data_IF_027530076774
#
_entry.id   IF_027530076774
#
_cell.length_a   1.000
_cell.length_b   1.000
_cell.length_c   1.000
_cell.angle_alpha   90.00
_cell.angle_beta   90.00
_cell.angle_gamma   90.00
#
_symmetry.space_group_name_H-M   'P 1'
#
loop_
_entity.id
_entity.type
_entity.pdbx_description
1 polymer ?
#
# COMPACT_ATOMS: atom_id res chain seq x y z
N UNK A 1 -10.61 -4.21 -32.85
CA UNK A 1 -11.39 -4.76 -31.61
C UNK A 1 -10.00 -5.46 -30.95
N UNK A 2 -9.67 -4.47 -29.72
CA UNK A 2 -8.07 -5.61 -29.19
C UNK A 2 -8.76 -6.76 -28.59
N UNK A 3 -7.77 -7.62 -28.71
CA UNK A 3 -8.19 -9.04 -28.14
C UNK A 3 -8.45 -8.43 -26.62
N UNK A 4 -9.42 -9.72 -25.97
CA UNK A 4 -9.99 -9.67 -24.06
C UNK A 4 -8.86 -9.91 -23.82
N UNK A 5 -7.58 -10.11 -23.87
CA UNK A 5 -6.27 -10.53 -22.85
C UNK A 5 -5.21 -9.86 -23.70
N UNK A 6 -5.39 -8.50 -23.96
CA UNK A 6 -4.19 -7.62 -24.22
C UNK A 6 -3.38 -7.10 -23.22
N UNK A 7 -3.87 -7.24 -22.14
CA UNK A 7 -3.91 -6.47 -20.68
C UNK A 7 -2.83 -7.63 -20.12
N UNK A 8 -3.50 -8.87 -20.35
CA UNK A 8 -2.33 -10.20 -19.67
C UNK A 8 -1.04 -9.98 -20.69
N UNK A 9 -0.90 -9.33 -21.80
CA UNK A 9 0.86 -9.62 -21.99
C UNK A 9 1.72 -8.66 -21.64
N UNK A 10 2.93 -8.73 -21.22
CA UNK A 10 4.09 -7.68 -20.79
C UNK A 10 4.50 -7.45 -22.32
N UNK A 11 5.22 -6.09 -22.55
CA UNK A 11 5.06 -5.04 -23.02
C UNK A 11 6.40 -5.41 -23.00
N UNK A 12 7.41 -4.80 -24.57
CA UNK A 12 8.19 -4.80 -25.03
C UNK A 12 9.73 -4.84 -24.23
N UNK A 13 9.78 -3.66 -22.87
CA UNK A 13 10.64 -3.20 -22.23
C UNK A 13 10.20 -4.00 -20.92
N UNK A 14 9.30 -4.72 -20.53
CA UNK A 14 9.26 -5.53 -19.36
C UNK A 14 9.82 -6.66 -19.01
N UNK A 15 10.34 -6.87 -17.71
CA UNK A 15 10.71 -8.18 -17.59
C UNK A 15 9.74 -9.29 -17.27
N UNK A 16 10.19 -10.60 -17.77
CA UNK A 16 9.39 -11.40 -17.48
C UNK A 16 9.88 -12.43 -16.26
N UNK A 17 9.61 -12.64 -15.34
CA UNK A 17 10.11 -13.40 -13.95
C UNK A 17 9.50 -14.66 -14.30
N UNK A 18 10.57 -16.02 -13.91
CA UNK A 18 9.69 -17.39 -13.47
C UNK A 18 8.88 -17.32 -12.26
N UNK A 19 7.53 -17.57 -12.32
CA UNK A 19 6.89 -17.32 -10.96
C UNK A 19 5.98 -18.03 -11.04
N UNK A 20 5.21 -19.14 -10.22
CA UNK A 20 4.07 -19.41 -10.40
C UNK A 20 3.02 -19.13 -9.63
N UNK A 21 3.26 -17.81 -8.60
CA UNK A 21 2.10 -17.05 -7.89
C UNK A 21 1.16 -16.54 -7.98
N UNK A 22 1.56 -15.91 -9.29
CA UNK A 22 0.09 -15.01 -10.19
C UNK A 22 -0.85 -16.49 -10.42
N UNK A 23 -0.92 -16.93 -11.44
CA UNK A 23 -1.31 -18.11 -11.33
C UNK A 23 -2.27 -18.93 -10.21
N UNK A 24 -1.31 -19.37 -8.94
CA UNK A 24 -2.20 -19.94 -7.61
C UNK A 24 -2.88 -18.56 -6.96
N UNK A 25 -2.31 -17.47 -7.30
CA UNK A 25 -3.28 -16.50 -6.38
C UNK A 25 -4.60 -16.02 -7.13
N UNK A 26 -4.81 -16.37 -8.72
CA UNK A 26 -5.97 -16.01 -9.45
C UNK A 26 -6.78 -17.15 -9.37
N UNK A 27 -6.20 -18.60 -9.13
CA UNK A 27 -6.66 -20.04 -9.28
C UNK A 27 -7.36 -20.03 -7.71
N UNK A 28 -6.78 -19.55 -6.80
CA UNK A 28 -7.69 -19.67 -5.58
C UNK A 28 -8.69 -18.68 -5.19
N UNK A 29 -8.16 -17.38 -5.65
CA UNK A 29 -9.60 -16.28 -5.93
C UNK A 29 -10.68 -17.19 -6.52
N UNK A 30 -10.45 -17.41 -7.80
CA UNK A 30 -11.72 -18.16 -8.19
C UNK A 30 -12.00 -19.27 -7.43
N UNK A 31 -12.16 -19.82 -6.87
CA UNK A 31 -12.80 -20.87 -5.88
C UNK A 31 -12.98 -20.69 -4.73
N UNK A 32 -12.76 -19.26 -4.27
CA UNK A 32 -12.82 -18.38 -2.98
C UNK A 32 -14.29 -17.81 -3.34
N UNK A 33 -15.59 -18.60 -2.06
CA UNK A 33 -16.61 -18.41 -1.88
C UNK A 33 -16.88 -17.75 -0.87
N UNK A 34 -16.76 -16.54 -0.38
CA UNK A 34 -17.38 -15.63 0.95
C UNK A 34 -18.51 -16.41 1.65
N UNK A 35 -19.83 -16.64 0.64
CA UNK A 35 -20.69 -16.94 1.31
C UNK A 35 -21.07 -18.92 2.34
N UNK A 36 -19.76 -19.48 1.65
CA UNK A 36 -19.79 -20.97 2.13
C UNK A 36 -19.86 -20.82 3.50
N UNK A 37 -18.92 -19.90 3.92
CA UNK A 37 -18.91 -19.90 5.52
C UNK A 37 -19.70 -19.35 6.56
N UNK A 38 -19.37 -20.37 7.63
CA UNK A 38 -20.84 -19.80 8.79
C UNK A 38 -20.17 -19.47 10.02
N UNK A 39 -20.79 -19.52 11.12
CA UNK A 39 -20.44 -18.48 12.56
C UNK A 39 -19.27 -19.81 12.99
N UNK A 40 -19.81 -20.80 12.91
CA UNK A 40 -18.81 -22.11 13.29
C UNK A 40 -17.69 -22.30 12.67
N UNK A 41 -17.37 -21.95 11.38
CA UNK A 41 -16.08 -21.87 10.91
C UNK A 41 -15.67 -20.82 11.63
N UNK A 42 -15.74 -19.76 11.83
CA UNK A 42 -15.35 -18.68 12.83
C UNK A 42 -14.74 -18.76 13.52
N UNK A 43 -15.82 -19.63 14.37
CA UNK A 43 -15.57 -19.76 16.21
C UNK A 43 -14.06 -20.37 16.03
N UNK A 44 -14.11 -21.83 14.95
CA UNK A 44 -13.05 -23.15 15.19
C UNK A 44 -11.78 -21.96 14.30
N UNK A 45 -12.16 -21.17 13.66
CA UNK A 45 -10.60 -20.45 13.29
C UNK A 45 -9.75 -19.31 14.30
N UNK A 46 -11.05 -19.12 14.96
CA UNK A 46 -10.40 -18.17 16.09
C UNK A 46 -9.69 -19.10 17.33
N UNK A 47 -10.08 -20.19 17.28
CA UNK A 47 -9.35 -20.89 18.53
C UNK A 47 -7.89 -21.87 17.64
N UNK A 48 -7.57 -21.55 16.34
CA UNK A 48 -6.40 -21.84 16.08
C UNK A 48 -5.44 -20.96 16.72
N UNK A 49 -4.64 -21.39 16.83
CA UNK A 49 -2.76 -20.40 16.61
C UNK A 49 -2.19 -20.29 15.02
N UNK A 50 -2.36 -21.24 14.86
CA UNK A 50 -1.61 -20.98 12.90
C UNK A 50 -2.89 -21.24 11.96
N UNK A 51 -3.16 -19.93 11.40
CA UNK A 51 -4.33 -19.93 10.24
C UNK A 51 -3.30 -20.74 8.87
N UNK A 52 -4.43 -21.51 8.19
CA UNK A 52 -4.21 -22.06 7.14
C UNK A 52 -4.83 -20.77 5.92
N UNK A 53 -4.62 -20.86 4.30
CA UNK A 53 -5.52 -19.87 3.28
C UNK A 53 -6.69 -19.82 3.76
N UNK A 54 -7.70 -21.37 4.03
CA UNK A 54 -8.80 -21.15 4.37
C UNK A 54 -9.66 -20.75 5.53
N UNK A 55 -8.69 -21.12 6.65
CA UNK A 55 -8.80 -20.15 7.95
C UNK A 55 -9.45 -18.69 7.28
N UNK A 56 -8.27 -18.11 6.85
CA UNK A 56 -8.11 -16.74 6.41
C UNK A 56 -9.17 -16.28 5.27
N UNK A 57 -9.69 -16.99 4.36
CA UNK A 57 -10.51 -16.72 3.74
C UNK A 57 -12.12 -17.16 4.73
N UNK A 58 -12.84 -17.47 6.08
CA UNK A 58 -13.37 -17.64 6.43
C UNK A 58 -13.36 -16.35 7.67
N UNK A 59 -11.93 -15.28 7.87
CA UNK A 59 -12.03 -14.19 8.36
C UNK A 59 -12.46 -13.17 7.62
N UNK A 60 -12.33 -13.58 6.27
CA UNK A 60 -12.94 -12.43 5.74
C UNK A 60 -14.61 -12.49 5.09
N UNK A 61 -15.09 -13.78 5.37
CA UNK A 61 -16.34 -13.72 5.15
C UNK A 61 -17.42 -13.09 5.63
N UNK A 62 -18.75 -12.98 5.28
CA UNK A 62 -19.63 -11.51 5.97
C UNK A 62 -20.33 -12.54 7.44
N UNK A 63 -19.94 -13.66 7.77
CA UNK A 63 -19.92 -14.72 8.68
C UNK A 63 -19.06 -14.13 10.28
N UNK A 64 -17.84 -13.63 9.52
CA UNK A 64 -17.02 -12.90 10.65
C UNK A 64 -17.23 -11.55 10.37
N UNK A 65 -18.51 -10.93 10.53
CA UNK A 65 -18.79 -9.48 10.65
C UNK A 65 -19.03 -9.54 11.88
N UNK A 66 -19.98 -10.64 12.67
CA UNK A 66 -20.47 -10.23 13.45
C UNK A 66 -19.61 -11.03 14.68
N UNK A 67 -18.15 -11.78 14.55
CA UNK A 67 -16.77 -11.58 15.46
C UNK A 67 -16.19 -10.33 14.80
N UNK A 68 -16.05 -9.24 15.04
CA UNK A 68 -15.24 -8.35 14.93
C UNK A 68 -14.80 -7.97 16.33
N UNK A 69 -15.50 -7.91 17.17
CA UNK A 69 -14.91 -7.99 18.81
C UNK A 69 -13.58 -9.12 19.14
N UNK A 70 -14.35 -10.44 19.05
CA UNK A 70 -12.78 -11.46 19.01
C UNK A 70 -11.93 -11.63 18.20
N UNK A 71 -12.17 -11.13 16.81
CA UNK A 71 -11.06 -10.87 15.87
C UNK A 71 -10.19 -9.36 16.37
N UNK A 72 -10.93 -8.23 16.94
CA UNK A 72 -10.10 -7.51 17.50
C UNK A 72 -9.31 -8.25 19.34
N UNK A 73 -10.12 -8.92 19.33
CA UNK A 73 -9.16 -8.69 20.95
C UNK A 73 -7.91 -9.68 20.43
N UNK A 74 -8.27 -10.96 19.24
CA UNK A 74 -6.86 -11.41 19.34
C UNK A 74 -5.84 -10.70 18.58
N UNK A 75 -6.49 -10.30 17.53
CA UNK A 75 -5.22 -8.96 16.71
C UNK A 75 -4.62 -8.56 17.51
N UNK A 76 -4.99 -7.66 18.92
CA UNK A 76 -4.10 -7.10 19.62
C UNK A 76 -3.54 -7.69 20.26
N UNK A 77 -3.42 -8.92 20.56
CA UNK A 77 -2.71 -10.18 21.06
C UNK A 77 -1.69 -10.07 20.48
N UNK A 78 -1.45 -10.94 19.09
CA UNK A 78 -0.47 -10.82 18.15
C UNK A 78 0.18 -9.68 17.56
N UNK A 79 -0.49 -8.55 17.83
CA UNK A 79 0.06 -7.24 17.27
C UNK A 79 1.20 -6.92 18.87
N UNK A 80 0.64 -7.09 20.03
CA UNK A 80 1.38 -7.00 21.01
C UNK A 80 2.18 -7.87 21.13
N UNK A 81 2.26 -9.03 20.75
CA UNK A 81 3.47 -10.81 20.94
C UNK A 81 4.37 -9.83 19.92
N UNK A 82 4.12 -9.57 18.58
CA UNK A 82 4.81 -9.29 17.62
C UNK A 82 5.50 -8.08 17.54
N UNK A 83 5.41 -7.06 17.59
CA UNK A 83 5.50 -5.42 17.96
C UNK A 83 5.86 -4.42 18.66
N UNK A 84 4.81 -5.44 20.01
CA UNK A 84 4.91 -4.80 21.12
C UNK A 84 3.88 -3.48 21.30
N UNK A 85 4.61 -2.32 22.33
CA UNK A 85 3.80 -1.60 21.96
C UNK A 85 4.33 -0.05 20.56
N UNK A 86 4.99 -0.66 20.15
CA UNK A 86 5.02 0.32 19.37
C UNK A 86 4.69 0.66 17.93
N UNK A 87 4.48 1.90 17.36
CA UNK A 87 3.92 2.24 16.30
C UNK A 87 4.75 3.06 15.40
N UNK A 88 5.48 2.32 14.33
CA UNK A 88 6.06 3.65 13.33
C UNK A 88 5.33 4.91 12.76
N UNK A 89 5.84 5.66 12.12
CA UNK A 89 5.81 6.71 11.67
C UNK A 89 6.35 7.33 10.50
N UNK A 90 5.53 7.75 9.76
CA UNK A 90 6.23 8.15 8.28
C UNK A 90 4.99 9.30 7.80
N UNK A 91 5.98 9.51 6.74
CA UNK A 91 4.93 10.25 5.73
C UNK A 91 5.51 10.30 4.04
N UNK A 92 4.53 10.90 3.25
CA UNK A 92 4.68 10.42 1.98
C UNK A 92 5.21 11.87 1.20
N UNK A 93 5.88 11.99 0.31
CA UNK A 93 6.49 13.09 -0.42
C UNK A 93 6.29 13.09 -1.72
N UNK A 94 5.21 13.56 -2.44
CA UNK A 94 4.96 13.62 -3.96
C UNK A 94 5.86 14.42 -4.38
N UNK A 95 6.74 13.93 -5.47
CA UNK A 95 7.83 14.79 -6.39
C UNK A 95 7.49 14.85 -7.64
N UNK A 96 6.49 14.21 -8.14
CA UNK A 96 5.67 14.64 -9.26
C UNK A 96 4.27 14.09 -9.26
N UNK A 97 3.72 14.84 -10.11
CA UNK A 97 2.20 13.90 -10.68
C UNK A 97 1.56 14.05 -12.43
N UNK A 98 3.02 14.03 -12.84
CA UNK A 98 3.14 13.74 -14.45
C UNK A 98 2.53 11.93 -14.22
N UNK A 99 1.30 11.74 -14.92
CA UNK A 99 1.52 10.09 -15.42
C UNK A 99 0.83 10.27 -16.54
N UNK A 100 1.11 8.98 -17.56
CA UNK A 100 0.25 8.90 -18.66
C UNK A 100 -0.97 7.65 -18.83
N UNK A 101 -0.85 6.92 -17.73
CA UNK A 101 -2.11 6.26 -17.15
C UNK A 101 -3.43 7.07 -17.30
N UNK A 102 -4.70 6.08 -17.61
CA UNK A 102 -5.86 7.06 -17.83
C UNK A 102 -6.59 5.88 -16.31
N UNK A 103 -6.11 5.85 -15.70
CA UNK A 103 -6.92 4.97 -14.02
C UNK A 103 -8.20 5.97 -13.85
N UNK A 104 -9.53 4.95 -14.06
CA UNK A 104 -10.61 5.98 -13.87
C UNK A 104 -10.83 6.34 -12.35
N UNK A 105 -9.95 6.33 -11.40
CA UNK A 105 -10.07 5.88 -9.66
C UNK A 105 -9.26 7.07 -9.33
N UNK A 106 -8.19 7.48 -10.33
CA UNK A 106 -7.06 8.03 -9.80
C UNK A 106 -7.01 9.70 -9.99
N UNK A 107 -7.06 11.06 -9.19
CA UNK A 107 -6.52 12.24 -9.70
C UNK A 107 -5.53 12.60 -10.95
N UNK A 108 -4.59 11.09 -10.54
CA UNK A 108 -3.41 11.91 -11.84
C UNK A 108 -3.38 11.21 -12.99
N UNK A 109 -4.75 10.71 -13.15
CA UNK A 109 -5.18 10.41 -14.25
C UNK A 109 -4.64 11.48 -15.55
N UNK A 110 -4.53 10.83 -16.76
CA UNK A 110 -3.52 11.57 -17.81
C UNK A 110 -4.61 12.59 -18.05
N UNK A 111 -6.06 12.31 -18.44
CA UNK A 111 -6.74 13.30 -18.67
C UNK A 111 -7.98 14.40 -17.91
N UNK A 112 -7.11 14.29 -16.65
CA UNK A 112 -7.65 15.19 -15.68
C UNK A 112 -6.79 16.76 -15.40
N UNK A 113 -7.94 17.53 -15.89
CA UNK A 113 -7.40 19.01 -16.06
C UNK A 113 -6.71 19.33 -14.92
N UNK A 114 -5.54 18.83 -14.37
CA UNK A 114 -4.98 19.34 -13.05
C UNK A 114 -3.73 19.91 -12.79
N UNK A 115 -3.49 21.04 -12.09
CA UNK A 115 -1.87 21.28 -12.22
C UNK A 115 -1.13 20.41 -12.21
N UNK A 116 -0.07 20.02 -13.45
CA UNK A 116 1.43 19.19 -13.43
C UNK A 116 2.14 19.55 -13.02
N UNK A 117 3.02 18.94 -12.19
CA UNK A 117 4.19 19.26 -11.82
C UNK A 117 4.87 17.97 -11.25
N UNK A 118 6.42 18.80 -11.61
CA UNK A 118 7.95 17.82 -10.96
C UNK A 118 8.84 18.50 -10.31
N UNK A 119 8.87 18.45 -9.13
CA UNK A 119 10.42 19.02 -8.60
C UNK A 119 11.63 18.74 -9.46
N UNK A 120 11.94 20.22 -9.19
CA UNK A 120 13.42 19.92 -9.42
C UNK A 120 14.61 18.80 -7.99
N UNK A 121 15.64 18.91 -7.87
CA UNK A 121 16.21 18.67 -6.73
C UNK A 121 16.57 19.67 -5.65
N UNK A 122 16.70 20.41 -6.03
CA UNK A 122 16.46 21.62 -5.20
C UNK A 122 15.13 22.19 -4.06
N UNK A 123 14.07 21.98 -4.91
CA UNK A 123 12.54 22.14 -4.40
C UNK A 123 12.96 20.63 -3.56
N UNK A 124 13.35 19.00 -3.81
CA UNK A 124 13.14 17.91 -3.36
C UNK A 124 13.62 18.41 -1.74
N UNK A 125 14.90 19.31 -1.69
CA UNK A 125 15.63 19.02 -0.80
C UNK A 125 15.22 20.13 0.60
N UNK A 126 14.66 21.04 -0.84
CA UNK A 126 13.83 21.61 0.69
C UNK A 126 12.51 21.06 1.32
N UNK A 127 11.98 20.33 0.77
CA UNK A 127 10.78 19.40 1.13
C UNK A 127 11.20 18.20 1.86
N UNK A 128 12.70 17.79 1.77
CA UNK A 128 12.81 16.61 2.51
C UNK A 128 13.14 17.40 3.90
N UNK A 129 14.18 18.86 3.84
CA UNK A 129 14.61 19.15 5.35
C UNK A 129 13.38 19.54 5.88
N UNK A 130 12.47 20.36 5.24
CA UNK A 130 10.94 20.61 5.80
C UNK A 130 10.15 19.30 7.14
N UNK A 131 10.28 18.06 6.42
CA UNK A 131 9.95 16.86 6.99
C UNK A 131 10.87 16.58 7.53
N UNK A 132 12.20 16.52 7.60
CA UNK A 132 13.53 16.24 8.76
C UNK A 132 13.26 16.52 9.66
N UNK A 133 12.80 17.79 9.77
CA UNK A 133 12.81 18.95 11.10
C UNK A 133 11.42 18.61 11.97
N UNK A 134 10.49 17.66 11.32
CA UNK A 134 9.64 17.31 12.03
C UNK A 134 10.26 16.52 13.17
N UNK A 135 11.41 15.52 12.79
CA UNK A 135 12.10 14.53 13.65
C UNK A 135 11.67 13.04 12.76
N UNK A 136 10.83 13.00 11.86
CA UNK A 136 10.31 11.46 11.42
C UNK A 136 11.95 11.04 10.31
N UNK A 137 12.65 9.86 10.44
CA UNK A 137 12.94 8.82 10.07
C UNK A 137 12.90 7.94 8.66
N UNK A 138 11.63 7.78 8.82
CA UNK A 138 10.94 7.10 7.47
C UNK A 138 10.03 7.74 6.31
N UNK A 139 10.54 7.70 5.21
CA UNK A 139 9.78 8.82 4.33
C UNK A 139 9.48 7.77 2.68
N UNK A 140 8.48 8.16 1.95
CA UNK A 140 7.86 7.75 1.00
C UNK A 140 8.01 8.38 0.26
N UNK A 141 8.36 8.21 -1.05
CA UNK A 141 8.98 9.21 -2.50
C UNK A 141 7.80 8.42 -3.02
N UNK A 142 7.07 9.31 -3.95
CA UNK A 142 5.86 8.92 -4.58
C UNK A 142 6.36 9.65 -6.17
N UNK A 143 5.57 9.08 -6.91
CA UNK A 143 5.54 9.59 -8.64
C UNK A 143 4.08 9.07 -8.85
N UNK A 144 3.72 10.24 -10.03
CA UNK A 144 2.86 9.51 -11.02
C UNK A 144 3.41 8.86 -12.09
N UNK A 145 2.91 7.87 -12.97
CA UNK A 145 3.81 6.72 -14.19
C UNK A 145 3.77 7.72 -15.28
N UNK A 146 5.20 8.37 -15.39
CA UNK A 146 5.78 8.77 -16.72
C UNK A 146 7.61 8.57 -16.25
N UNK A 147 7.86 7.08 -17.71
CA UNK A 147 9.28 7.27 -17.97
C UNK A 147 9.78 8.66 -18.32
N UNK A 148 8.87 9.75 -19.10
CA UNK A 148 9.81 10.85 -19.60
C UNK A 148 9.90 11.91 -19.16
N UNK A 149 9.05 11.81 -17.71
CA UNK A 149 9.22 12.80 -16.60
C UNK A 149 9.74 12.78 -15.06
N UNK A 150 9.12 11.32 -15.11
CA UNK A 150 9.93 11.12 -13.36
C UNK A 150 10.67 9.33 -13.87
N UNK A 151 11.42 9.26 -14.75
CA UNK A 151 12.18 8.29 -14.74
C UNK A 151 13.36 7.99 -13.93
N UNK A 152 13.67 6.74 -14.02
CA UNK A 152 14.11 5.79 -12.98
C UNK A 152 15.71 6.73 -12.42
N UNK A 153 16.26 7.22 -13.46
CA UNK A 153 17.31 8.30 -13.01
C UNK A 153 17.14 9.24 -11.78
N UNK A 154 15.85 10.18 -12.33
CA UNK A 154 15.37 10.84 -11.27
C UNK A 154 15.06 10.46 -9.94
N UNK A 155 14.11 9.51 -9.69
CA UNK A 155 14.08 8.95 -9.13
C UNK A 155 14.89 8.31 -8.22
N UNK A 156 16.02 8.08 -8.78
CA UNK A 156 17.12 7.13 -8.13
C UNK A 156 17.94 8.39 -7.08
N UNK A 157 18.14 10.09 -8.13
CA UNK A 157 18.50 11.12 -7.64
C UNK A 157 17.75 11.76 -6.22
N UNK A 158 16.37 11.60 -6.38
CA UNK A 158 15.69 12.06 -5.42
C UNK A 158 15.56 10.49 -4.05
N UNK A 159 16.01 9.66 -4.50
CA UNK A 159 16.47 8.95 -3.72
C UNK A 159 17.80 8.62 -2.90
N UNK A 160 18.57 9.45 -3.47
CA UNK A 160 19.94 9.23 -2.93
C UNK A 160 19.85 10.48 -1.70
N UNK A 161 19.27 11.28 -2.29
CA UNK A 161 18.82 12.84 -2.00
C UNK A 161 18.37 12.63 -0.41
N UNK A 162 17.26 11.42 -0.43
CA UNK A 162 16.25 11.39 1.15
C UNK A 162 17.20 10.83 2.10
N UNK A 163 17.93 9.51 1.24
CA UNK A 163 19.02 9.34 2.22
C UNK A 163 19.64 9.56 3.12
N UNK A 164 19.94 11.14 2.75
CA UNK A 164 20.82 11.87 3.25
C UNK A 164 20.39 12.67 4.58
N UNK A 165 19.01 12.36 4.69
CA UNK A 165 17.69 12.76 5.96
C UNK A 165 17.06 11.79 6.36
N UNK A 166 16.86 10.65 6.10
CA UNK A 166 16.19 9.29 6.50
C UNK A 166 17.02 8.15 6.18
N UNK A 167 16.50 7.56 7.68
CA UNK A 167 17.17 6.30 7.98
C UNK A 167 16.42 4.98 7.05
N UNK A 168 14.86 5.72 6.82
CA UNK A 168 14.68 5.14 5.87
C UNK A 168 13.79 5.07 4.95
N UNK A 169 13.93 4.88 3.37
CA UNK A 169 13.58 5.49 2.24
C UNK A 169 12.45 4.56 1.64
N UNK A 170 11.44 4.49 1.57
CA UNK A 170 10.68 3.80 0.41
C UNK A 170 10.09 4.77 -0.58
N UNK A 171 9.75 3.73 -2.02
CA UNK A 171 8.96 4.21 -3.00
C UNK A 171 7.49 3.57 -3.41
N UNK A 172 6.50 4.57 -3.47
CA UNK A 172 5.84 4.10 -4.12
C UNK A 172 5.55 4.87 -5.83
N UNK A 173 5.46 3.47 -6.74
CA UNK A 173 5.77 4.18 -8.14
C UNK A 173 5.54 3.56 -8.82
N UNK A 174 5.64 3.22 -10.55
CA UNK A 174 5.20 2.35 -10.99
C UNK A 174 6.45 1.12 -11.21
N UNK A 175 5.67 -0.08 -11.95
CA UNK A 175 6.19 -1.11 -11.30
C UNK A 175 7.80 -1.24 -12.46
N UNK A 176 8.88 -1.66 -12.02
CA UNK A 176 10.17 -1.40 -12.59
C UNK A 176 10.83 -2.97 -12.54
N UNK A 177 11.87 -3.04 -14.14
CA UNK A 177 12.44 -4.51 -14.05
C UNK A 177 13.23 -4.72 -12.79
N UNK A 178 13.55 -5.69 -12.55
CA UNK A 178 14.82 -5.98 -11.79
C UNK A 178 16.05 -5.00 -11.44
N UNK A 179 16.69 -4.87 -12.86
CA UNK A 179 18.04 -3.90 -12.65
C UNK A 179 17.65 -2.83 -12.50
N UNK A 180 16.81 -2.04 -12.65
CA UNK A 180 15.75 -0.75 -12.09
C UNK A 180 15.44 -0.53 -10.78
N UNK A 181 15.27 -1.56 -10.01
CA UNK A 181 15.07 -1.61 -8.65
C UNK A 181 16.33 -1.60 -7.65
N UNK A 182 17.39 -2.63 -8.44
CA UNK A 182 18.37 -2.46 -7.76
C UNK A 182 19.81 -1.43 -8.30
N UNK A 183 19.14 -0.60 -8.84
CA UNK A 183 19.83 0.72 -9.07
C UNK A 183 19.05 1.60 -7.95
N UNK A 184 17.92 1.85 -7.71
CA UNK A 184 17.15 1.99 -6.82
C UNK A 184 17.19 2.28 -4.88
N UNK A 185 17.73 0.52 -5.42
CA UNK A 185 18.23 0.00 -3.87
C UNK A 185 19.98 0.66 -3.44
N UNK A 186 20.80 0.16 -4.43
CA UNK A 186 22.17 1.18 -4.60
C UNK A 186 21.78 2.82 -4.29
N UNK A 187 21.08 3.31 -4.56
CA UNK A 187 20.70 5.12 -4.76
C UNK A 187 20.11 4.88 -3.03
N UNK A 188 19.46 3.89 -2.27
CA UNK A 188 19.74 3.75 -0.83
C UNK A 188 17.95 3.76 -0.47
N UNK A 189 17.06 3.17 -1.62
CA UNK A 189 15.81 2.85 -1.31
C UNK A 189 15.67 1.49 -0.44
N UNK A 190 15.08 1.09 0.47
CA UNK A 190 15.09 0.23 1.22
C UNK A 190 14.03 -0.81 0.97
N UNK A 191 12.64 -0.02 0.21
CA UNK A 191 11.10 -0.76 0.24
C UNK A 191 10.29 -0.48 -0.63
N UNK A 192 9.30 -1.13 -1.00
CA UNK A 192 8.65 -0.66 -2.52
C UNK A 192 7.16 -0.93 -1.82
N UNK A 193 6.04 0.04 -2.80
CA UNK A 193 5.13 -0.35 -2.30
C UNK A 193 4.35 0.13 -3.78
N UNK A 194 3.83 -0.99 -4.27
CA UNK A 194 2.88 -1.40 -5.39
C UNK A 194 2.16 -1.96 -5.27
N UNK A 195 1.20 -1.63 -4.92
CA UNK A 195 -0.53 -2.29 -5.47
C UNK A 195 -1.16 -2.53 -6.43
N UNK A 196 -1.63 -3.98 -6.30
CA UNK A 196 -2.54 -4.48 -7.42
C UNK A 196 -3.65 -3.76 -7.89
N UNK A 197 -4.60 -2.62 -7.14
CA UNK A 197 -5.45 -1.94 -6.67
C UNK A 197 -6.73 -3.12 -7.14
N UNK A 198 -6.58 -4.24 -7.87
CA UNK A 198 -7.60 -4.96 -8.29
C UNK A 198 -6.84 -6.37 -8.69
N UNK A 199 -7.54 -7.49 -7.77
CA UNK A 199 -7.28 -8.88 -8.67
C UNK A 199 -7.76 -9.55 -9.46
N UNK A 200 -9.25 -9.04 -9.49
CA UNK A 200 -10.12 -8.89 -10.87
C UNK A 200 -9.67 -8.93 -11.92
N UNK A 201 -9.31 -9.50 -12.89
CA UNK A 201 -8.73 -9.36 -14.36
C UNK A 201 -9.32 -8.69 -15.06
N UNK A 202 -11.12 -8.53 -15.20
CA UNK A 202 -11.90 -8.18 -16.27
C UNK A 202 -12.04 -6.78 -15.47
N UNK A 203 -12.01 -6.74 -14.24
CA UNK A 203 -12.14 -5.25 -13.79
C UNK A 203 -11.16 -4.38 -13.42
N UNK A 204 -9.74 -4.96 -13.34
CA UNK A 204 -8.45 -4.52 -13.99
C UNK A 204 -8.44 -3.98 -15.44
N UNK A 205 -8.34 -4.56 -16.22
CA UNK A 205 -8.95 -4.07 -17.43
C UNK A 205 -9.45 -2.97 -17.91
N UNK A 206 -10.96 -2.82 -17.30
CA UNK A 206 -12.03 -2.00 -17.61
C UNK A 206 -11.27 -0.73 -16.43
N UNK A 207 -10.51 -0.53 -15.67
CA UNK A 207 -10.36 0.52 -14.67
C UNK A 207 -8.89 1.09 -14.83
N UNK A 208 -7.84 0.31 -16.29
CA UNK A 208 -7.28 0.56 -16.53
C UNK A 208 -6.76 0.72 -18.15
N UNK A 209 -8.09 1.63 -18.96
CA UNK A 209 -8.10 1.40 -19.90
C UNK A 209 -6.62 1.61 -21.11
N UNK A 210 -6.05 2.24 -20.37
CA UNK A 210 -4.77 2.39 -21.77
C UNK A 210 -3.70 3.09 -20.11
N UNK A 211 -2.69 3.03 -21.01
CA UNK A 211 -0.86 3.44 -20.19
C UNK A 211 -0.56 1.65 -20.04
N UNK A 212 0.83 2.10 -19.39
CA UNK A 212 1.29 0.81 -19.07
C UNK A 212 1.43 0.32 -17.73
N UNK A 213 -0.14 0.70 -16.88
CA UNK A 213 -0.29 0.38 -15.61
C UNK A 213 -1.82 -0.63 -16.24
N UNK A 214 -1.82 -0.46 -17.40
CA UNK A 214 -3.08 -1.91 -17.70
C UNK A 214 -2.23 -3.27 -17.99
N UNK A 215 -0.54 -3.79 -17.82
CA UNK A 215 -0.04 -4.47 -17.85
C UNK A 215 -0.34 -5.17 -16.68
N UNK A 216 -1.24 -5.91 -16.24
CA UNK A 216 -1.54 -6.60 -15.09
C UNK A 216 -0.92 -7.29 -14.49
N UNK A 217 0.29 -8.65 -15.37
CA UNK A 217 0.95 -9.22 -14.99
C UNK A 217 2.41 -8.87 -14.79
N UNK A 218 3.00 -7.70 -15.31
CA UNK A 218 3.73 -7.07 -14.60
C UNK A 218 3.65 -6.11 -13.46
N UNK A 219 2.66 -5.45 -13.44
CA UNK A 219 2.11 -4.89 -11.84
C UNK A 219 2.12 -5.78 -10.80
N UNK A 220 1.73 -7.40 -11.19
CA UNK A 220 1.40 -8.15 -10.58
C UNK A 220 2.81 -9.14 -9.73
N UNK A 221 3.72 -8.83 -10.65
CA UNK A 221 5.17 -9.49 -10.46
C UNK A 221 6.22 -8.13 -9.65
N UNK A 222 5.72 -7.06 -9.41
CA UNK A 222 6.25 -6.22 -9.43
C UNK A 222 7.15 -6.00 -7.71
N UNK A 223 6.73 -7.28 -6.93
CA UNK A 223 7.16 -7.15 -5.17
C UNK A 223 8.05 -8.37 -5.84
N UNK A 224 8.28 -9.24 -6.26
CA UNK A 224 9.04 -10.49 -6.43
C UNK A 224 10.46 -9.81 -7.39
N UNK A 225 10.23 -8.48 -8.25
CA UNK A 225 10.95 -8.40 -9.40
C UNK A 225 12.21 -6.78 -7.95
N UNK A 226 11.31 -7.03 -7.46
CA UNK A 226 11.46 -5.44 -6.12
C UNK A 226 12.90 -6.31 -5.14
N UNK A 227 12.30 -7.93 -4.80
CA UNK A 227 13.13 -8.75 -3.77
C UNK A 227 14.42 -9.03 -4.61
N UNK A 228 13.81 -8.87 -5.98
CA UNK A 228 15.42 -9.68 -6.70
C UNK A 228 16.42 -8.87 -6.92
N UNK A 229 16.17 -7.12 -7.26
CA UNK A 229 16.63 -6.13 -7.08
C UNK A 229 17.15 -5.94 -5.67
N UNK A 230 17.16 -6.58 -4.39
CA UNK A 230 17.91 -6.06 -3.52
C UNK A 230 16.86 -5.37 -2.22
N UNK A 231 15.92 -4.78 -2.57
CA UNK A 231 14.99 -4.50 -1.57
C UNK A 231 14.26 -5.42 -0.33
N UNK A 232 15.00 -4.87 0.54
CA UNK A 232 14.78 -5.35 1.93
C UNK A 232 13.09 -5.88 2.12
N UNK A 233 12.20 -4.89 1.70
CA UNK A 233 10.77 -4.37 2.03
C UNK A 233 9.88 -4.55 0.56
N UNK A 234 8.33 -5.26 1.09
CA UNK A 234 7.59 -4.99 0.02
C UNK A 234 6.32 -4.94 0.55
N UNK A 235 5.70 -4.07 0.11
CA UNK A 235 4.29 -3.63 0.63
C UNK A 235 2.95 -4.25 -0.45
N UNK A 236 2.19 -4.75 0.28
CA UNK A 236 1.22 -5.41 -0.85
C UNK A 236 -0.31 -4.80 -0.39
N UNK A 237 -1.36 -4.46 -1.46
CA UNK A 237 -2.95 -3.77 -0.93
C UNK A 237 -3.28 -3.93 -2.60
N UNK A 238 -4.54 -3.62 -1.52
CA UNK A 238 -5.76 -3.51 -3.19
C UNK A 238 -6.21 -2.22 -3.18
N UNK A 239 -7.39 -1.52 -3.82
CA UNK A 239 -7.59 -0.51 -3.62
C UNK A 239 -9.46 -0.76 -3.39
N UNK A 240 -9.19 -1.10 -2.11
CA UNK A 240 -10.74 -1.84 -1.72
C UNK A 240 -11.91 -0.82 -2.01
N UNK A 241 -13.21 -2.04 -2.98
CA UNK A 241 -14.20 -0.99 -3.74
C UNK A 241 -14.27 -0.89 -5.11
N UNK A 242 -13.07 -1.12 -6.35
CA UNK A 242 -12.91 -1.42 -7.40
C UNK A 242 -13.65 -2.38 -7.41
N UNK A 243 -13.51 -3.55 -6.75
CA UNK A 243 -13.96 -4.68 -7.54
C UNK A 243 -14.63 -5.45 -6.06
N UNK A 244 -15.41 -6.70 -5.72
CA UNK A 244 -15.25 -7.32 -4.79
C UNK A 244 -14.41 -6.96 -3.72
N UNK A 245 -14.10 -6.88 -2.29
CA UNK A 245 -13.29 -6.22 -1.67
C UNK A 245 -13.04 -7.28 -0.98
N UNK A 246 -14.03 -8.61 -0.96
CA UNK A 246 -13.33 -10.04 0.01
C UNK A 246 -11.96 -11.09 -0.68
N UNK A 247 -12.90 -10.68 -2.34
CA UNK A 247 -11.95 -11.26 -3.27
C UNK A 247 -10.71 -10.48 -3.20
N UNK A 248 -10.61 -9.16 -3.17
CA UNK A 248 -9.53 -8.56 -3.53
C UNK A 248 -8.51 -8.77 -2.31
N UNK A 249 -9.25 -8.84 -1.13
CA UNK A 249 -8.53 -8.76 0.10
C UNK A 249 -8.08 -9.88 0.54
N UNK A 250 -8.26 -11.28 -0.11
CA UNK A 250 -8.28 -12.48 0.29
C UNK A 250 -6.66 -12.63 -0.95
N UNK A 251 -7.26 -12.41 -2.57
CA UNK A 251 -6.20 -12.43 -2.90
C UNK A 251 -5.01 -11.58 -2.63
N UNK A 252 -4.71 -10.76 -2.15
CA UNK A 252 -3.87 -9.84 -1.55
C UNK A 252 -3.16 -10.40 -0.63
N UNK A 253 -3.83 -11.04 0.63
CA UNK A 253 -3.56 -12.27 1.24
C UNK A 253 -2.28 -12.80 1.18
N UNK A 254 -2.93 -13.67 0.08
CA UNK A 254 -2.70 -14.77 -0.25
C UNK A 254 -1.32 -14.64 -1.31
N UNK A 255 -1.32 -13.36 -1.70
CA UNK A 255 0.08 -13.10 -2.69
C UNK A 255 1.10 -12.80 -1.63
N UNK A 256 0.70 -11.95 -0.92
CA UNK A 256 2.25 -11.91 0.37
C UNK A 256 2.54 -12.84 1.00
N UNK A 257 1.53 -13.71 1.41
CA UNK A 257 2.02 -15.20 2.37
C UNK A 257 2.83 -15.87 0.98
N UNK A 258 2.67 -16.04 -0.17
CA UNK A 258 3.42 -16.71 -1.47
C UNK A 258 4.77 -16.00 -1.43
N UNK A 259 4.33 -14.94 -1.27
CA UNK A 259 6.00 -14.24 -1.88
C UNK A 259 6.99 -14.34 -0.11
N UNK A 260 6.13 -14.09 0.62
CA UNK A 260 7.07 -14.55 2.02
C UNK A 260 7.27 -15.74 1.74
N UNK A 261 6.81 -16.61 1.55
CA UNK A 261 6.96 -18.12 1.52
C UNK A 261 8.74 -18.48 0.50
N UNK A 262 8.46 -17.88 -0.88
CA UNK A 262 9.55 -17.76 -1.70
C UNK A 262 10.42 -16.90 -1.27
N UNK A 263 10.63 -15.89 -0.55
CA UNK A 263 11.53 -14.93 -0.20
C UNK A 263 11.09 -14.89 1.73
N UNK A 264 12.03 -15.64 2.11
CA UNK A 264 11.59 -15.88 3.64
C UNK A 264 12.46 -14.43 4.69
N UNK A 265 13.29 -14.26 3.95
CA UNK A 265 14.02 -13.04 4.74
C UNK A 265 13.02 -11.37 4.05
N UNK A 266 12.70 -11.57 3.36
CA UNK A 266 11.70 -10.06 3.01
C UNK A 266 10.87 -9.61 4.39
N UNK A 267 10.98 -8.32 4.23
CA UNK A 267 10.02 -7.80 4.70
C UNK A 267 8.48 -7.44 4.08
N UNK A 268 7.51 -7.79 4.49
CA UNK A 268 6.29 -8.19 4.41
C UNK A 268 5.37 -6.94 4.73
N UNK A 269 4.59 -6.09 4.43
CA UNK A 269 3.37 -5.19 5.08
C UNK A 269 2.30 -5.41 3.88
N UNK A 270 1.43 -4.66 4.65
CA UNK A 270 0.13 -4.61 4.10
C UNK A 270 -0.32 -2.95 4.22
N UNK A 271 -0.91 -2.26 3.35
CA UNK A 271 -1.70 -1.50 3.37
C UNK A 271 -3.29 -1.31 3.14
N UNK A 272 -3.81 -1.51 3.49
CA UNK A 272 -5.36 -1.84 2.22
C UNK A 272 -6.42 -0.54 2.77
N UNK A 273 -5.47 0.36 0.85
CA UNK A 273 -6.46 1.19 1.44
C UNK A 273 -7.73 0.97 0.70
N UNK A 274 -8.85 1.89 0.63
CA UNK A 274 -10.14 2.19 0.24
C UNK A 274 -10.28 3.51 -0.85
N UNK A 275 -11.58 2.97 -1.39
CA UNK A 275 -11.87 4.27 -2.69
C UNK A 275 -12.17 5.17 -2.04
N UNK A 276 -12.07 6.51 -2.07
CA UNK A 276 -12.43 7.65 -1.49
C UNK A 276 -12.35 8.73 -2.94
N UNK A 277 -13.50 9.94 -2.82
CA UNK A 277 -13.60 10.60 -3.15
C UNK A 277 -12.27 11.54 -4.16
N UNK A 278 -12.12 11.62 -5.34
CA UNK A 278 -10.75 12.45 -5.77
C UNK A 278 -11.93 13.63 -7.10
N UNK A 279 -10.49 14.42 -7.38
CA UNK A 279 -10.74 15.44 -8.29
C UNK A 279 -12.04 14.69 -9.60
N UNK A 280 -13.46 14.91 -9.82
CA UNK A 280 -13.69 15.04 -10.68
C UNK A 280 -14.60 13.67 -10.78
N UNK A 281 -14.54 13.12 -9.77
CA UNK A 281 -15.45 11.83 -9.08
C UNK A 281 -15.51 12.29 -7.57
N UNK A 282 -17.14 12.67 -7.71
CA UNK A 282 -18.04 12.59 -6.16
C UNK A 282 -18.73 11.72 -6.21
N UNK A 283 -19.12 10.94 -7.24
CA UNK A 283 -20.55 9.97 -7.56
C UNK A 283 -20.28 8.61 -6.16
N UNK A 284 -21.03 8.17 -5.46
CA UNK A 284 -21.44 7.23 -4.47
C UNK A 284 -20.99 5.71 -5.42
N UNK A 285 -20.04 4.88 -4.88
CA UNK A 285 -19.93 4.31 -5.83
C UNK A 285 -20.42 3.25 -5.07
N UNK A 286 -21.60 1.85 -5.50
CA UNK A 286 -22.14 0.79 -4.95
C UNK A 286 -21.04 -0.41 -4.67
N UNK A 287 -20.22 -0.14 -4.52
CA UNK A 287 -19.04 -1.09 -3.84
C UNK A 287 -18.36 -0.54 -2.71
N UNK A 288 -18.48 0.26 -2.27
CA UNK A 288 -18.08 1.25 -1.50
C UNK A 288 -17.94 0.33 -0.03
N UNK A 289 -16.80 0.46 0.47
CA UNK A 289 -16.25 -0.01 1.75
C UNK A 289 -16.50 0.35 2.92
N UNK A 290 -16.77 0.44 3.75
CA UNK A 290 -17.23 0.86 4.82
C UNK A 290 -16.48 0.45 6.33
N UNK A 291 -16.60 0.98 7.06
CA UNK A 291 -14.66 0.87 8.28
C UNK A 291 -14.99 -0.43 8.93
N UNK A 292 -15.93 -0.48 8.86
CA UNK A 292 -16.13 -2.27 9.95
C UNK A 292 -15.72 -3.42 8.40
N UNK A 293 -15.89 -3.00 7.47
CA UNK A 293 -15.42 -3.97 6.48
C UNK A 293 -13.86 -3.95 6.59
N UNK A 294 -13.34 -2.55 7.09
CA UNK A 294 -12.00 -2.10 6.65
C UNK A 294 -11.08 -2.64 7.41
N UNK A 295 -11.95 -2.33 8.99
CA UNK A 295 -11.51 -3.19 10.09
C UNK A 295 -11.30 -4.90 9.85
N UNK A 296 -12.27 -5.63 9.45
CA UNK A 296 -12.68 -6.55 9.15
C UNK A 296 -11.52 -7.39 8.41
N UNK A 297 -11.91 -6.34 7.12
CA UNK A 297 -9.81 -7.01 6.30
C UNK A 297 -8.37 -6.93 7.37
N UNK A 298 -8.30 -5.52 8.01
CA UNK A 298 -7.08 -5.66 8.51
C UNK A 298 -6.63 -6.75 9.81
N UNK A 299 -8.13 -6.95 10.26
CA UNK A 299 -7.96 -8.03 11.59
C UNK A 299 -7.79 -8.96 11.05
N UNK A 300 -8.00 -9.55 9.81
CA UNK A 300 -7.84 -10.81 9.16
C UNK A 300 -6.28 -11.21 8.36
N UNK A 301 -5.94 -9.53 7.66
CA UNK A 301 -4.29 -9.88 7.62
C UNK A 301 -3.61 -10.14 9.03
N UNK A 302 -3.80 -9.53 10.03
CA UNK A 302 -2.96 -9.68 11.65
C UNK A 302 -3.04 -10.99 11.63
N UNK A 303 -4.05 -11.55 11.75
CA UNK A 303 -4.27 -12.81 12.38
C UNK A 303 -3.90 -14.01 11.02
N UNK A 304 -4.02 -14.10 9.96
CA UNK A 304 -3.59 -14.80 8.62
C UNK A 304 -1.52 -14.39 8.76
N UNK A 305 -1.34 -13.56 9.02
CA UNK A 305 -0.01 -13.28 8.87
C UNK A 305 0.92 -11.86 9.93
N UNK A 306 0.73 -12.50 10.81
CA UNK A 306 1.09 -11.94 12.56
C UNK A 306 1.80 -11.11 12.64
N UNK A 307 3.31 -11.29 11.79
CA UNK A 307 4.56 -10.87 11.64
C UNK A 307 4.71 -9.66 10.59
N UNK A 308 3.25 -9.23 9.65
CA UNK A 308 3.54 -8.17 8.73
C UNK A 308 2.68 -7.37 9.30
N UNK A 309 4.22 -6.19 8.48
CA UNK A 309 3.51 -4.61 8.98
C UNK A 309 2.24 -4.54 8.80
N UNK A 310 1.13 -3.30 8.94
CA UNK A 310 0.00 -2.52 8.71
C UNK A 310 -0.44 -1.45 8.80
N UNK A 311 0.08 -0.79 7.66
CA UNK A 311 -0.07 -0.12 7.57
C UNK A 311 -1.46 1.11 7.83
N UNK A 312 -1.82 2.06 8.40
CA UNK A 312 -3.00 2.87 8.06
C UNK A 312 -2.64 3.95 7.82
N UNK A 313 -3.22 4.73 6.91
CA UNK A 313 -3.10 6.13 5.78
C UNK A 313 -4.06 7.22 6.45
N UNK A 314 -3.70 8.84 6.22
CA UNK A 314 -4.69 9.90 6.27
C UNK A 314 -6.04 9.58 5.53
N UNK A 315 -6.23 8.32 3.95
CA UNK A 315 -7.82 8.81 3.39
C UNK A 315 -8.69 8.28 4.56
N UNK A 316 -8.80 7.57 5.57
CA UNK A 316 -9.00 7.06 6.85
C UNK A 316 -9.05 8.38 7.87
N UNK A 317 -10.29 8.73 8.71
CA UNK A 317 -10.51 9.79 9.66
C UNK A 317 -10.25 9.25 10.50
N UNK A 318 -9.93 10.57 11.54
CA UNK A 318 -8.59 10.60 12.49
C UNK A 318 -8.89 9.35 13.83
N UNK A 319 -10.38 9.51 13.93
CA UNK A 319 -10.90 8.74 14.99
C UNK A 319 -10.84 6.89 14.78
N UNK A 320 -11.17 6.67 13.76
CA UNK A 320 -10.69 5.14 12.73
C UNK A 320 -9.37 5.04 13.36
N UNK A 321 -8.29 6.01 12.44
CA UNK A 321 -7.10 5.44 12.65
C UNK A 321 -6.84 5.58 14.52
N UNK A 322 -6.95 6.34 14.93
CA UNK A 322 -6.56 6.38 16.65
C UNK A 322 -7.45 4.45 17.34
N UNK A 323 -8.31 4.22 16.68
CA UNK A 323 -8.52 3.18 17.36
C UNK A 323 -7.79 1.79 16.75
N UNK A 324 -7.36 2.24 15.60
CA UNK A 324 -6.88 0.33 14.98
C UNK A 324 -5.70 0.46 15.40
N UNK A 325 -4.84 1.44 15.67
CA UNK A 325 -3.37 1.19 16.20
C UNK A 325 -3.42 0.64 17.39
N UNK A 326 -2.65 0.05 17.58
CA UNK A 326 -2.69 -1.20 18.75
C UNK A 326 -3.54 -2.45 18.93
N UNK A 327 -4.67 -1.98 17.99
CA UNK A 327 -5.65 -3.56 17.26
C UNK A 327 -4.51 -4.29 16.60
N UNK A 328 -4.16 -3.74 15.69
CA UNK A 328 -3.95 -4.43 14.62
C UNK A 328 -2.71 -3.72 13.46
N UNK A 329 -3.02 -1.91 13.31
CA UNK A 329 -1.85 -1.59 12.64
C UNK A 329 -0.75 -1.12 13.39
N UNK A 330 0.40 -1.20 12.81
CA UNK A 330 1.70 -1.25 13.48
C UNK A 330 2.34 0.15 12.89
N UNK A 331 1.89 0.59 11.36
CA UNK A 331 2.22 1.67 10.96
C UNK A 331 1.40 3.11 10.55
N UNK A 332 1.71 4.38 10.83
CA UNK A 332 0.63 5.34 10.86
C UNK A 332 1.01 6.35 9.76
N UNK A 333 0.85 7.20 8.82
CA UNK A 333 1.01 8.03 8.31
C UNK A 333 0.38 9.32 9.01
N UNK A 334 1.63 10.39 8.88
CA UNK A 334 1.29 12.04 9.86
C UNK A 334 2.11 13.04 9.11
N UNK A 335 1.18 14.30 9.30
CA UNK A 335 2.14 15.29 8.41
C UNK A 335 1.58 15.20 6.98
N UNK A 336 0.80 14.83 6.74
CA UNK A 336 0.36 14.29 4.95
C UNK A 336 0.46 15.30 4.16
N UNK A 337 1.34 15.69 3.06
CA UNK A 337 0.74 16.34 2.02
C UNK A 337 0.23 15.42 0.79
N UNK A 338 -0.40 15.92 -0.32
CA UNK A 338 -0.81 14.94 -1.36
C UNK A 338 -0.62 15.70 -2.48
N UNK A 339 -0.23 16.59 -2.00
CA UNK A 339 -0.04 18.03 -3.34
C UNK A 339 1.78 17.72 -3.91
N UNK A 340 2.19 18.16 -4.92
CA UNK A 340 3.61 18.60 -5.59
C UNK A 340 4.14 19.82 -4.27
N UNK A 341 4.97 19.76 -3.76
CA UNK A 341 5.93 20.61 -2.77
C UNK A 341 5.02 21.41 -1.77
N UNK A 342 4.06 20.34 -1.20
CA UNK A 342 3.06 21.06 -0.25
C UNK A 342 3.83 21.37 1.32
N UNK A 343 4.86 20.90 1.56
CA UNK A 343 5.74 20.54 2.87
C UNK A 343 6.56 22.21 2.99
N UNK A 344 6.50 23.00 2.12
CA UNK A 344 7.31 23.99 2.46
C UNK A 344 5.99 24.83 2.48
N UNK A 345 4.78 24.44 2.10
CA UNK A 345 3.81 25.38 2.15
C UNK A 345 3.64 26.35 0.59
N UNK A 346 4.60 25.74 -0.55
CA UNK A 346 4.43 26.43 -1.70
C UNK A 346 3.82 24.75 -2.64
N UNK A 347 2.75 25.12 -3.07
CA UNK A 347 1.89 23.93 -3.68
C UNK A 347 2.44 23.92 -4.84
N UNK A 348 2.98 23.26 -5.78
CA UNK A 348 3.44 23.29 -6.97
C UNK A 348 2.14 22.68 -8.45
N UNK A 349 2.01 21.54 -7.48
CA UNK A 349 0.58 20.41 -8.34
C UNK A 349 -0.38 20.16 -7.49
N UNK A 350 -1.30 20.16 -7.94
CA UNK A 350 -2.73 19.43 -7.67
C UNK A 350 -2.10 18.06 -7.02
N UNK A 351 -3.32 17.39 -5.96
CA UNK A 351 -2.72 16.37 -5.25
C UNK A 351 -3.94 14.90 -6.13
N UNK A 352 -3.02 13.61 -5.03
CA UNK A 352 -4.10 12.51 -6.14
C UNK A 352 -5.27 12.48 -4.99
N UNK A 353 -5.88 12.99 -4.28
CA UNK A 353 -7.08 12.51 -3.72
C UNK A 353 -7.49 13.50 -2.46
N UNK A 354 -8.46 13.52 -2.07
CA UNK A 354 -8.37 14.01 -0.82
C UNK A 354 -8.19 13.51 0.75
N UNK A 355 -7.50 14.05 1.38
CA UNK A 355 -7.18 13.30 3.11
C UNK A 355 -8.24 13.46 4.00
N UNK A 356 -8.46 12.45 4.64
CA UNK A 356 -9.31 12.79 5.67
C UNK A 356 -8.83 13.29 7.11
N UNK A 357 -7.36 13.11 7.43
CA UNK A 357 -6.89 13.14 8.34
C UNK A 357 -5.85 14.29 8.95
N UNK A 358 -5.79 15.42 8.91
CA UNK A 358 -4.55 16.65 8.10
C UNK A 358 -3.81 17.15 9.18
N UNK A 359 -3.66 15.96 10.79
CA UNK A 359 -3.08 16.02 11.94
C UNK A 359 -1.53 16.52 11.32
N UNK A 360 -1.00 17.27 12.38
CA UNK A 360 0.65 17.19 11.78
C UNK A 360 1.38 15.96 12.84
N UNK A 361 2.65 15.74 12.07
CA UNK A 361 3.83 14.71 13.72
C UNK A 361 3.48 14.68 14.88
N UNK A 362 3.34 15.83 15.52
CA UNK A 362 3.28 16.38 16.74
C UNK A 362 1.90 15.52 17.45
N UNK A 363 0.86 15.83 16.76
CA UNK A 363 -0.60 15.47 17.06
C UNK A 363 -0.72 13.91 17.03
N UNK A 364 -0.36 13.31 15.99
CA UNK A 364 -0.26 12.07 15.83
C UNK A 364 1.26 11.51 16.92
N UNK A 365 1.75 12.25 17.22
CA UNK A 365 2.77 11.82 18.39
C UNK A 365 2.22 11.77 19.51
N UNK A 366 1.93 12.68 19.86
CA UNK A 366 0.81 12.77 21.26
C UNK A 366 -0.28 11.73 21.10
N UNK A 367 -0.92 11.85 19.89
CA UNK A 367 -2.21 10.43 20.26
C UNK A 367 -1.65 9.29 20.68
N UNK A 368 -0.81 8.63 19.35
CA UNK A 368 0.16 7.40 20.17
C UNK A 368 0.43 7.40 21.56
N UNK A 369 0.73 8.14 22.00
CA UNK A 369 1.53 8.12 23.71
C UNK A 369 -0.10 8.34 24.43
N UNK A 370 -0.94 8.99 24.32
CA UNK A 370 -2.23 8.95 24.99
C UNK A 370 -2.94 7.68 25.23
N UNK A 371 -2.67 6.80 23.76
CA UNK A 371 -3.14 5.67 24.04
C UNK A 371 -2.51 4.28 24.59
N UNK A 372 -1.25 4.60 25.28
CA UNK A 372 -0.17 3.78 25.69
C UNK A 372 0.72 3.21 24.93
N UNK A 373 0.44 3.79 23.78
CA UNK A 373 1.82 3.01 22.57
C UNK A 373 2.90 3.70 22.49
N UNK A 374 3.99 3.39 21.54
CA UNK A 374 5.65 4.13 21.37
C UNK A 374 5.42 4.15 20.01
N UNK A 375 5.48 5.82 20.09
CA UNK A 375 5.91 6.54 18.38
C UNK A 375 7.52 5.94 18.08
N UNK A 376 7.14 5.37 17.20
CA UNK A 376 8.80 5.21 16.69
C UNK A 376 8.95 5.45 15.30
N UNK A 377 10.15 6.49 15.18
CA UNK A 377 10.62 7.08 14.27
C UNK A 377 11.25 6.30 13.18
N UNK A 378 12.05 5.72 13.74
CA UNK A 378 13.06 4.52 12.89
C UNK A 378 12.91 3.18 13.93
N UNK A 379 13.24 1.75 13.37
CA UNK A 379 13.42 0.72 14.15
C UNK A 379 14.55 0.37 13.13
N UNK A 380 15.05 0.90 12.50
CA UNK A 380 16.14 0.32 11.54
C UNK A 380 17.37 1.40 11.49
N UNK A 381 18.75 0.90 11.45
CA UNK A 381 19.82 1.74 11.75
C UNK A 381 20.94 1.17 10.46
N UNK A 382 21.14 1.57 9.51
CA UNK A 382 22.27 1.67 8.01
C UNK A 382 23.07 1.37 8.87
N UNK A 383 24.11 -0.13 8.62
CA UNK A 383 25.33 -0.29 9.37
C UNK A 383 26.34 0.39 7.82
#
# INVERSE_FOLDING_TARGET
MRAKTDHMRYGRHMEVIESDIMGRVLEAMGRYEAHRYDAADVERVLGRSVLTIEDFGALLSPAAQTFLEPMAARARHETQRMFGNAVSMFTPLYISNFCENMCVYCGFNCRNAIRRARLDMEAIEAELKAIAATGLQDILLLTGESRSKSGVAYIGDAVRLAARYFNLVGVEIYPLNTDEYAHLHTCGADYVCVYQETYDTDRYEEVHPRGSKRIYPYRFDAQERALKGGMRGVAFGALLGLADFRKDAFATGLHAHLVQKKYPHAEISFSPPRLRPYINNADENPRDVHEPQLLQVMLAYRLFMPFAGLTISTRERAGFRDHVIGLCATKISAGVRVDIGGHTGEEQGDGQFEISDSRSVAEVHAMILKRGLQPVYTDYVRV
#
